data_IF_199915060425
#
_entry.id   IF_199915060425
#
_cell.length_a   1.000
_cell.length_b   1.000
_cell.length_c   1.000
_cell.angle_alpha   90.00
_cell.angle_beta   90.00
_cell.angle_gamma   90.00
#
_symmetry.space_group_name_H-M   'P 1'
#
loop_
_entity.id
_entity.type
_entity.pdbx_description
1 polymer ?
#
# COMPACT_ATOMS: atom_id res chain seq x y z
N UNK A 1 -2.72 1.41 6.62
CA UNK A 1 -3.14 2.71 5.55
C UNK A 1 -2.02 3.73 6.71
N UNK A 2 -2.40 4.74 6.46
CA UNK A 2 -1.54 6.25 7.15
C UNK A 2 -2.93 7.10 6.73
N UNK A 3 -3.82 6.89 6.41
CA UNK A 3 -5.00 8.24 5.61
C UNK A 3 -4.42 8.34 3.92
N UNK A 4 -2.91 8.61 3.72
CA UNK A 4 -2.55 8.98 2.70
C UNK A 4 -2.33 7.97 2.13
N UNK A 5 -2.22 7.24 2.32
CA UNK A 5 -1.75 5.77 1.74
C UNK A 5 -2.63 4.18 2.01
N UNK A 6 -2.61 3.71 0.98
CA UNK A 6 -3.25 2.07 1.60
C UNK A 6 -2.70 1.01 0.79
N UNK A 7 -2.92 -0.16 0.90
CA UNK A 7 -2.80 -1.19 0.16
C UNK A 7 -3.56 -2.48 0.42
N UNK A 8 -4.11 -3.36 -0.58
CA UNK A 8 -5.22 -3.97 -0.62
C UNK A 8 -4.29 -5.41 -1.12
N UNK A 9 -4.59 -6.39 -0.82
CA UNK A 9 -4.08 -7.58 -1.02
C UNK A 9 -5.19 -8.71 -0.96
N UNK A 10 -5.33 -9.43 -2.50
CA UNK A 10 -6.36 -10.59 -2.15
C UNK A 10 -5.76 -11.82 -1.93
N UNK A 11 -5.66 -13.10 -0.95
CA UNK A 11 -5.59 -14.24 -1.19
C UNK A 11 -6.38 -15.38 -1.60
N UNK A 12 -6.63 -16.28 -1.81
CA UNK A 12 -7.44 -17.51 -2.18
C UNK A 12 -7.89 -17.54 -0.50
N UNK A 13 -8.96 -17.91 0.33
CA UNK A 13 -9.46 -18.69 1.49
C UNK A 13 -10.80 -19.04 1.22
N UNK A 14 -11.06 -20.34 2.22
CA UNK A 14 -12.17 -20.75 1.99
C UNK A 14 -12.88 -20.95 3.47
N UNK A 15 -13.97 -20.58 3.77
CA UNK A 15 -15.16 -20.21 5.55
C UNK A 15 -15.83 -19.53 5.24
N UNK A 16 -16.18 -18.91 6.32
CA UNK A 16 -17.22 -18.06 6.20
C UNK A 16 -16.86 -17.12 6.24
N UNK A 17 -17.76 -15.54 5.99
CA UNK A 17 -16.95 -13.87 5.52
C UNK A 17 -17.04 -13.40 7.11
N UNK A 18 -15.81 -12.89 7.50
CA UNK A 18 -16.20 -12.01 8.52
C UNK A 18 -14.84 -10.76 8.21
N UNK A 19 -15.58 -9.39 9.20
CA UNK A 19 -13.91 -8.43 9.05
C UNK A 19 -13.90 -8.35 10.18
N UNK A 20 -12.81 -7.78 10.11
CA UNK A 20 -12.05 -7.20 11.53
C UNK A 20 -10.65 -6.05 11.53
N UNK A 21 -10.18 -5.54 12.41
CA UNK A 21 -9.27 -4.53 12.23
C UNK A 21 -8.44 -4.79 13.33
N UNK A 22 -7.13 -4.89 12.80
CA UNK A 22 -5.78 -4.00 13.86
C UNK A 22 -5.01 -2.97 13.36
N UNK A 23 -4.57 -2.83 14.94
CA UNK A 23 -3.81 -2.08 15.23
C UNK A 23 -1.76 -2.79 15.62
N UNK A 24 -1.18 -2.05 15.21
CA UNK A 24 -0.26 -2.62 14.98
C UNK A 24 0.24 -3.68 14.28
N UNK A 25 -0.04 -3.74 13.57
CA UNK A 25 0.56 -5.13 12.58
C UNK A 25 1.77 -5.68 12.08
N UNK A 26 2.90 -4.75 12.88
CA UNK A 26 4.24 -5.18 12.85
C UNK A 26 4.38 -6.52 13.75
N UNK A 27 3.64 -6.10 14.92
CA UNK A 27 3.81 -7.70 16.12
C UNK A 27 3.10 -8.72 15.39
N UNK A 28 2.15 -8.45 14.55
CA UNK A 28 1.22 -9.71 14.02
C UNK A 28 2.16 -10.38 13.12
N UNK A 29 3.15 -9.34 12.13
CA UNK A 29 3.89 -9.76 11.49
C UNK A 29 4.77 -10.56 11.61
N UNK A 30 5.53 -10.54 12.77
CA UNK A 30 6.34 -10.77 13.44
C UNK A 30 6.15 -12.08 13.74
N UNK A 31 5.31 -12.04 14.13
CA UNK A 31 4.55 -13.60 14.64
C UNK A 31 4.15 -15.08 13.53
N UNK A 32 3.58 -13.75 12.64
CA UNK A 32 3.63 -14.71 11.47
C UNK A 32 4.89 -15.69 10.39
N UNK A 33 5.46 -15.13 10.61
CA UNK A 33 7.27 -15.70 10.33
C UNK A 33 7.18 -17.09 11.16
N UNK A 34 6.78 -17.22 11.94
CA UNK A 34 6.60 -18.47 13.19
C UNK A 34 6.00 -19.89 12.43
N UNK A 35 5.03 -19.27 11.50
CA UNK A 35 3.65 -20.42 11.40
C UNK A 35 3.81 -20.92 9.71
N UNK A 36 3.91 -21.89 9.58
CA UNK A 36 4.16 -22.86 8.46
C UNK A 36 2.89 -23.45 7.31
N UNK A 37 2.77 -23.53 6.57
CA UNK A 37 1.71 -24.33 5.90
C UNK A 37 0.74 -23.43 5.48
N UNK A 38 -0.69 -24.33 5.38
CA UNK A 38 -2.06 -23.38 5.73
C UNK A 38 -2.68 -22.97 6.72
N UNK A 39 -3.17 -21.69 7.31
CA UNK A 39 -3.60 -20.91 8.62
C UNK A 39 -4.92 -21.32 8.39
N UNK A 40 -5.23 -21.28 10.09
CA UNK A 40 -6.56 -21.24 10.31
C UNK A 40 -7.06 -19.85 11.22
N UNK A 41 -7.62 -19.30 10.61
CA UNK A 41 -8.59 -18.00 10.94
C UNK A 41 -9.57 -18.37 11.74
N UNK A 42 -9.70 -18.10 12.99
CA UNK A 42 -10.91 -17.64 14.09
C UNK A 42 -11.32 -16.46 14.24
N UNK A 43 -12.67 -16.07 14.00
CA UNK A 43 -12.87 -14.92 14.67
C UNK A 43 -14.03 -15.09 15.52
N UNK A 44 -13.94 -14.50 16.94
CA UNK A 44 -14.93 -14.27 17.71
C UNK A 44 -15.49 -13.20 18.45
N UNK A 45 -16.61 -12.87 18.57
CA UNK A 45 -17.03 -11.68 18.73
C UNK A 45 -17.35 -11.79 20.23
N UNK A 46 -17.19 -11.00 21.39
CA UNK A 46 -18.09 -11.02 22.68
C UNK A 46 -19.30 -10.49 22.22
N UNK A 47 -20.35 -11.06 22.47
CA UNK A 47 -21.90 -10.23 22.63
C UNK A 47 -22.30 -9.26 23.70
N UNK A 48 -22.40 -8.38 23.34
CA UNK A 48 -22.54 -7.43 24.05
C UNK A 48 -23.72 -6.33 23.51
N UNK A 49 -24.89 -6.89 24.34
CA UNK A 49 -26.23 -6.54 24.21
C UNK A 49 -26.70 -5.07 23.60
N UNK A 50 -25.59 -3.86 24.00
CA UNK A 50 -25.75 -2.95 23.34
C UNK A 50 -24.62 -2.02 22.06
N UNK A 51 -23.78 -2.83 21.81
CA UNK A 51 -22.85 -2.35 21.05
C UNK A 51 -23.30 -3.14 19.38
N UNK A 52 -23.43 -2.33 18.57
CA UNK A 52 -23.59 -2.79 16.76
C UNK A 52 -22.35 -3.43 16.61
N UNK A 53 -21.27 -2.94 16.73
CA UNK A 53 -19.95 -2.73 16.36
C UNK A 53 -18.87 -3.41 17.76
N UNK A 54 -18.92 -4.74 17.85
CA UNK A 54 -18.14 -4.81 19.23
C UNK A 54 -16.88 -5.73 18.71
N UNK A 55 -15.64 -5.00 19.47
CA UNK A 55 -14.43 -5.67 19.74
C UNK A 55 -14.38 -7.07 19.54
N UNK A 56 -13.40 -7.67 18.97
CA UNK A 56 -13.62 -9.74 18.81
C UNK A 56 -12.10 -9.55 19.21
N UNK A 57 -12.34 -11.27 19.58
CA UNK A 57 -10.76 -11.58 19.35
C UNK A 57 -10.50 -12.63 17.74
N UNK A 58 -9.50 -12.59 17.30
CA UNK A 58 -8.74 -13.37 16.28
C UNK A 58 -7.97 -14.36 16.66
N UNK A 59 -7.79 -15.39 16.09
CA UNK A 59 -6.65 -16.43 16.80
C UNK A 59 -6.57 -16.99 15.06
N UNK A 60 -5.19 -17.24 14.91
CA UNK A 60 -4.35 -17.49 14.10
C UNK A 60 -3.94 -18.89 14.36
N UNK A 61 -3.70 -20.33 13.81
CA UNK A 61 -3.39 -21.27 13.80
C UNK A 61 -2.16 -21.27 12.77
N UNK A 62 -2.06 -22.43 12.78
CA UNK A 62 -1.20 -23.66 11.99
C UNK A 62 -1.19 -25.24 11.95
N UNK A 63 -2.31 -25.46 13.06
CA UNK A 63 -2.27 -26.39 14.04
C UNK A 63 -1.60 -26.74 14.97
N UNK A 64 -0.70 -25.91 14.77
CA UNK A 64 0.70 -26.47 15.97
C UNK A 64 0.95 -25.11 16.91
N UNK A 65 0.67 -24.34 16.42
CA UNK A 65 0.78 -23.13 17.32
C UNK A 65 -0.15 -21.85 17.14
N UNK A 66 -0.52 -21.37 17.75
CA UNK A 66 -1.57 -20.44 17.54
C UNK A 66 -0.94 -18.88 18.23
N UNK A 67 -1.46 -18.19 17.87
CA UNK A 67 -1.51 -16.89 18.36
C UNK A 67 -3.01 -15.91 18.38
N UNK A 68 -3.56 -15.28 19.27
CA UNK A 68 -4.44 -14.95 19.53
C UNK A 68 -4.44 -13.06 20.04
N UNK A 69 -5.51 -12.29 19.08
CA UNK A 69 -5.17 -11.41 19.54
C UNK A 69 -6.44 -10.36 19.58
N UNK A 70 -6.75 -9.41 20.37
CA UNK A 70 -7.81 -8.09 20.07
C UNK A 70 -8.00 -7.53 18.82
N UNK A 71 -9.19 -7.37 18.52
CA UNK A 71 -9.18 -6.65 17.35
C UNK A 71 -9.81 -5.30 17.91
N UNK A 72 -9.94 -4.46 17.05
CA UNK A 72 -10.48 -2.74 16.91
C UNK A 72 -11.77 -3.15 16.21
N UNK A 73 -12.70 -2.20 16.32
CA UNK A 73 -14.08 -2.36 15.77
C UNK A 73 -13.62 -1.84 14.33
N UNK A 74 -14.30 -2.73 13.11
CA UNK A 74 -14.66 -2.04 11.21
C UNK A 74 -15.07 -0.90 11.75
N UNK A 75 -15.31 -0.17 12.06
CA UNK A 75 -16.16 1.46 12.02
C UNK A 75 -14.92 2.49 12.14
N UNK A 76 -13.85 1.84 13.02
CA UNK A 76 -12.81 2.65 13.27
C UNK A 76 -12.01 2.73 12.40
N UNK A 77 -12.15 1.79 11.21
CA UNK A 77 -11.23 1.90 10.32
C UNK A 77 -11.31 2.67 9.14
N UNK A 78 -10.39 3.70 8.71
CA UNK A 78 -10.87 4.68 7.21
C UNK A 78 -11.97 4.25 5.78
N UNK A 79 -12.79 4.67 5.97
CA UNK A 79 -13.39 4.39 4.88
C UNK A 79 -12.64 4.49 3.47
N UNK A 80 -12.33 4.17 2.88
CA UNK A 80 -11.38 4.02 1.35
C UNK A 80 -12.62 4.39 0.21
N UNK A 81 -12.63 5.98 0.12
CA UNK A 81 -13.62 6.58 -0.98
C UNK A 81 -12.28 6.27 -2.05
N UNK A 82 -13.20 5.16 -2.85
CA UNK A 82 -12.78 5.01 -4.34
C UNK A 82 -12.85 6.30 -5.39
N UNK A 83 -11.85 6.94 -5.63
CA UNK A 83 -12.40 8.00 -6.77
C UNK A 83 -12.07 7.41 -7.65
N UNK A 84 -13.44 7.26 -8.73
CA UNK A 84 -13.00 6.97 -10.07
C UNK A 84 -11.28 7.71 -10.84
N UNK A 85 -10.86 6.44 -11.07
CA UNK A 85 -9.56 6.73 -11.38
C UNK A 85 -9.57 6.71 -13.32
N UNK A 86 -9.47 7.70 -14.06
CA UNK A 86 -10.35 7.84 -15.40
C UNK A 86 -8.53 7.54 -16.56
N UNK A 87 -7.54 7.59 -15.85
CA UNK A 87 -6.15 7.19 -16.45
C UNK A 87 -5.47 5.95 -15.98
N UNK A 88 -5.60 5.87 -17.19
CA UNK A 88 -4.43 3.52 -16.52
C UNK A 88 -3.28 3.78 -17.64
N UNK A 89 -2.20 3.84 -16.49
CA UNK A 89 -0.95 3.37 -17.39
C UNK A 89 0.07 2.16 -16.82
N UNK A 90 0.18 1.21 -17.87
CA UNK A 90 0.73 0.08 -17.48
C UNK A 90 2.31 0.61 -17.57
N UNK A 91 2.83 -0.10 -16.37
CA UNK A 91 3.99 -0.03 -16.16
C UNK A 91 4.99 -1.37 -15.61
N UNK A 92 6.33 -1.23 -15.96
CA UNK A 92 7.13 -2.17 -15.47
C UNK A 92 7.40 -2.14 -14.29
N UNK A 93 6.98 -2.61 -12.86
CA UNK A 93 7.92 -1.70 -11.58
C UNK A 93 9.17 -1.86 -11.02
N UNK A 94 9.98 -3.21 -11.99
CA UNK A 94 11.54 -3.01 -12.05
C UNK A 94 12.17 -1.75 -12.74
N UNK A 95 11.89 -1.45 -13.99
CA UNK A 95 11.98 -1.12 -15.03
C UNK A 95 11.95 0.74 -14.03
N UNK A 96 10.92 0.86 -13.82
CA UNK A 96 10.53 2.15 -13.41
C UNK A 96 11.06 2.45 -11.64
N UNK A 97 11.43 1.81 -10.84
CA UNK A 97 12.27 1.57 -10.05
C UNK A 97 13.62 2.15 -10.39
N UNK A 98 14.13 1.59 -11.14
CA UNK A 98 15.80 1.74 -11.41
C UNK A 98 15.58 3.04 -12.11
N UNK A 99 14.27 3.64 -12.55
CA UNK A 99 14.46 5.06 -13.13
C UNK A 99 14.38 5.65 -12.17
N UNK A 100 13.59 5.78 -11.32
CA UNK A 100 13.36 6.38 -9.78
C UNK A 100 14.59 6.34 -9.39
N UNK A 101 15.29 5.64 -9.21
CA UNK A 101 16.47 5.86 -7.78
C UNK A 101 17.55 6.89 -8.83
N UNK A 102 17.54 6.61 -10.42
CA UNK A 102 18.05 8.11 -10.72
C UNK A 102 18.02 9.61 -10.44
N UNK A 103 16.44 10.16 -9.74
CA UNK A 103 16.07 10.85 -9.89
C UNK A 103 15.66 11.05 -8.57
N UNK A 104 15.37 10.46 -7.59
CA UNK A 104 15.02 10.43 -6.52
C UNK A 104 15.46 11.44 -5.55
N UNK A 105 17.44 11.86 -5.74
CA UNK A 105 18.02 12.64 -4.96
C UNK A 105 17.92 13.97 -5.32
N UNK A 106 16.75 14.15 -6.03
CA UNK A 106 16.09 15.51 -6.49
C UNK A 106 15.00 16.39 -6.04
N UNK A 107 14.70 15.03 -5.61
CA UNK A 107 13.31 15.61 -4.94
C UNK A 107 13.28 16.19 -3.64
N UNK A 108 12.85 17.25 -3.52
CA UNK A 108 12.97 18.30 -2.31
C UNK A 108 12.50 18.20 -1.04
N UNK A 109 12.63 17.92 0.03
CA UNK A 109 12.12 18.08 1.34
C UNK A 109 11.65 19.47 1.98
N UNK A 110 11.28 20.30 1.14
CA UNK A 110 10.63 21.85 1.70
C UNK A 110 9.07 21.49 1.12
N UNK A 111 8.05 21.66 2.18
CA UNK A 111 7.00 21.46 2.01
C UNK A 111 6.34 22.88 1.61
N UNK A 112 6.76 23.52 1.80
CA UNK A 112 6.57 25.16 1.30
C UNK A 112 6.20 24.78 -0.28
N UNK A 113 6.44 23.91 -1.05
CA UNK A 113 6.52 23.96 -2.52
C UNK A 113 6.21 22.05 -2.80
N UNK A 114 5.03 21.77 -2.44
CA UNK A 114 4.49 20.32 -2.54
C UNK A 114 4.76 19.73 -3.70
N UNK A 115 5.09 20.11 -5.00
CA UNK A 115 4.90 19.79 -6.22
C UNK A 115 6.40 19.34 -6.80
N UNK A 116 7.68 19.89 -5.37
CA UNK A 116 8.72 19.65 -5.82
C UNK A 116 9.65 18.18 -4.83
N UNK A 117 8.29 18.09 -3.86
CA UNK A 117 8.49 16.94 -3.26
C UNK A 117 7.94 15.63 -3.73
N UNK A 118 7.51 15.80 -5.03
CA UNK A 118 7.18 14.41 -6.01
C UNK A 118 7.56 14.44 -6.69
N UNK A 119 7.58 13.52 -7.55
CA UNK A 119 8.42 12.98 -9.10
C UNK A 119 7.35 13.06 -10.19
N UNK A 120 7.39 14.25 -10.79
CA UNK A 120 6.67 14.07 -12.21
C UNK A 120 6.86 13.14 -13.12
N UNK A 121 5.46 12.63 -13.92
CA UNK A 121 5.32 12.24 -14.86
C UNK A 121 5.50 12.71 -15.55
N UNK A 122 6.03 12.58 -17.22
CA UNK A 122 5.94 13.06 -18.29
C UNK A 122 5.94 12.57 -19.24
N UNK A 123 5.37 12.65 -20.83
CA UNK A 123 5.50 11.39 -21.72
C UNK A 123 6.84 11.13 -21.83
N UNK A 124 7.29 10.14 -21.61
CA UNK A 124 8.37 9.21 -21.72
C UNK A 124 9.53 9.89 -20.92
N UNK A 125 9.31 10.38 -19.84
CA UNK A 125 10.36 10.61 -18.76
C UNK A 125 9.28 10.82 -17.91
N UNK A 126 10.45 10.58 -16.18
CA UNK A 126 9.94 11.07 -15.05
C UNK A 126 11.11 11.81 -14.46
N UNK A 127 10.78 13.21 -13.73
CA UNK A 127 11.73 14.52 -13.46
C UNK A 127 11.35 14.68 -11.67
N UNK A 128 12.60 14.74 -10.98
CA UNK A 128 12.45 15.46 -9.96
C UNK A 128 13.28 16.84 -9.97
N UNK A 129 12.70 17.29 -8.97
CA UNK A 129 13.55 19.21 -8.52
C UNK A 129 13.32 19.66 -7.84
N UNK A 130 14.35 20.02 -6.33
CA UNK A 130 14.73 20.36 -5.33
C UNK A 130 14.76 22.22 -5.50
N UNK A 131 14.72 22.85 -6.83
CA UNK A 131 14.84 24.42 -7.40
C UNK A 131 16.19 24.82 -6.96
N UNK A 132 17.74 23.59 -6.73
CA UNK A 132 18.79 23.89 -6.83
C UNK A 132 19.36 22.60 -8.16
N UNK A 133 18.73 21.47 -8.26
CA UNK A 133 18.79 20.50 -8.71
C UNK A 133 17.79 20.24 -9.64
N UNK A 134 17.95 19.54 -10.90
CA UNK A 134 17.27 18.98 -11.50
C UNK A 134 17.75 17.22 -12.38
N UNK A 135 16.62 16.44 -11.45
CA UNK A 135 16.87 14.79 -12.79
C UNK A 135 15.86 14.66 -13.04
N UNK A 136 16.48 13.87 -14.50
CA UNK A 136 15.36 13.74 -15.14
C UNK A 136 16.12 12.12 -15.69
N UNK A 137 15.01 11.41 -16.07
CA UNK A 137 15.26 9.87 -16.97
C UNK A 137 14.42 10.04 -17.36
N UNK A 138 14.60 9.22 -19.07
CA UNK A 138 14.09 8.95 -20.15
C UNK A 138 13.40 7.72 -20.30
N UNK A 139 12.44 7.38 -20.39
CA UNK A 139 11.86 6.03 -20.45
C UNK A 139 10.62 5.84 -21.54
N UNK A 140 10.88 5.54 -22.80
CA UNK A 140 9.55 5.13 -23.83
C UNK A 140 8.35 4.68 -23.54
N UNK A 141 8.67 3.51 -22.56
CA UNK A 141 8.00 2.67 -22.33
C UNK A 141 6.63 3.81 -20.53
N UNK A 142 7.39 4.64 -20.08
CA UNK A 142 6.35 5.78 -19.41
C UNK A 142 5.46 6.63 -20.32
N UNK A 143 4.57 6.04 -20.89
CA UNK A 143 4.04 6.64 -22.01
C UNK A 143 2.65 7.42 -21.30
N UNK A 144 2.88 8.58 -20.63
CA UNK A 144 1.39 9.52 -20.16
C UNK A 144 1.06 10.42 -20.80
N UNK A 145 -0.18 10.12 -21.29
CA UNK A 145 -0.68 11.69 -22.24
C UNK A 145 -0.92 12.99 -21.20
N UNK A 146 -0.96 12.94 -20.00
CA UNK A 146 -1.37 14.15 -18.88
C UNK A 146 -0.36 13.77 -18.24
N UNK A 147 0.31 14.99 -17.30
CA UNK A 147 1.01 15.04 -16.30
C UNK A 147 0.81 14.82 -15.14
N UNK A 148 1.40 14.01 -13.93
CA UNK A 148 1.03 14.10 -12.73
C UNK A 148 2.35 13.79 -12.12
N UNK A 149 1.63 13.82 -10.84
CA UNK A 149 2.62 13.86 -9.59
C UNK A 149 2.58 12.34 -8.78
N UNK A 150 3.71 12.14 -8.28
CA UNK A 150 3.82 10.88 -7.48
C UNK A 150 5.33 10.91 -6.17
N UNK A 151 4.20 10.91 -4.80
CA UNK A 151 5.06 10.70 -3.53
C UNK A 151 6.62 9.91 -3.80
N UNK A 152 7.82 10.11 -3.27
CA UNK A 152 8.84 9.28 -3.17
C UNK A 152 8.22 7.85 -2.48
N UNK A 153 7.30 7.95 -1.70
CA UNK A 153 7.40 7.51 -0.76
C UNK A 153 6.46 6.04 -1.24
N UNK A 154 5.55 6.51 -2.41
CA UNK A 154 4.79 5.61 -3.20
C UNK A 154 5.45 5.17 -4.18
N UNK A 155 6.37 5.60 -4.91
CA UNK A 155 7.48 4.81 -5.49
C UNK A 155 7.82 3.74 -4.89
N UNK A 156 8.28 4.25 -3.77
CA UNK A 156 9.38 3.10 -3.10
C UNK A 156 8.31 1.55 -2.59
N UNK A 157 7.05 1.70 -2.50
CA UNK A 157 6.45 0.87 -2.36
C UNK A 157 6.08 -0.32 -3.66
N UNK A 158 6.47 0.44 -4.68
CA UNK A 158 6.50 -0.65 -6.19
C UNK A 158 7.69 -1.48 -6.02
N UNK A 159 8.41 -1.65 -4.79
CA UNK A 159 9.62 -2.93 -4.75
C UNK A 159 8.24 -3.85 -4.45
N UNK A 160 7.45 -3.63 -3.76
CA UNK A 160 6.16 -5.06 -3.49
C UNK A 160 5.77 -5.66 -4.86
N UNK A 161 5.77 -5.17 -5.89
CA UNK A 161 5.23 -5.42 -6.87
C UNK A 161 6.44 -5.96 -8.10
N UNK A 162 7.46 -5.57 -7.76
CA UNK A 162 8.95 -6.01 -8.83
C UNK A 162 8.52 -6.91 -9.74
N UNK A 163 8.21 -7.84 -9.62
CA UNK A 163 7.66 -9.48 -10.33
C UNK A 163 6.41 -9.50 -11.15
N UNK A 164 5.64 -8.43 -11.45
CA UNK A 164 4.19 -8.15 -11.48
C UNK A 164 4.49 -7.18 -12.51
N UNK A 165 3.53 -7.52 -13.49
CA UNK A 165 2.33 -6.21 -14.27
C UNK A 165 1.99 -5.18 -13.41
N UNK A 166 1.92 -4.05 -13.51
CA UNK A 166 1.54 -3.25 -12.83
C UNK A 166 0.75 -2.10 -13.87
N UNK A 167 -0.17 -1.37 -13.01
CA UNK A 167 -0.86 -0.42 -13.58
C UNK A 167 -0.81 0.95 -12.46
N UNK A 168 -0.33 1.82 -13.14
CA UNK A 168 -0.92 3.08 -12.14
C UNK A 168 -2.12 3.92 -12.99
N UNK A 169 -2.80 4.13 -11.79
CA UNK A 169 -4.05 4.59 -11.75
C UNK A 169 -4.09 6.00 -11.21
N UNK A 170 -4.70 7.23 -12.42
CA UNK A 170 -4.54 8.54 -11.87
C UNK A 170 -6.34 9.43 -11.85
#
# INVERSE_FOLDING_TARGET
TNLDQWCMSTIPAVGDSFSFVFVGTRKILSACKYFSGELELTYTIEPTETNPDPRGQISISDGKRSLKRSTERTSDFPELKEKPLDRHYPVNPKRLLERFKRVKYAVSSNDARPNQCCIEFLKDKIIAVDGYRLAMSTDPAVNVEKPFYIPPEVMAELTMFKDQDCTISV
#
